data_IF_842819570470
#
_entry.id   IF_842819570470
#
_cell.length_a   1.000
_cell.length_b   1.000
_cell.length_c   1.000
_cell.angle_alpha   90.00
_cell.angle_beta   90.00
_cell.angle_gamma   90.00
#
_symmetry.space_group_name_H-M   'P 1'
#
loop_
_entity.id
_entity.type
_entity.pdbx_description
1 polymer ?
#
# COMPACT_ATOMS: atom_id res chain seq x y z
N UNK A 1 -18.04 1.28 8.25
CA UNK A 1 -16.65 1.20 7.62
C UNK A 1 -15.35 0.95 8.99
N UNK A 2 -14.92 -0.53 8.40
CA UNK A 2 -13.90 -0.78 9.36
C UNK A 2 -12.79 -0.90 8.39
N UNK A 3 -11.21 -0.94 8.77
CA UNK A 3 -10.32 -0.99 7.97
C UNK A 3 -9.45 -2.20 8.92
N UNK A 4 -8.47 -3.19 8.58
CA UNK A 4 -7.77 -4.53 9.15
C UNK A 4 -6.49 -3.97 8.55
N UNK A 5 -5.60 -3.62 9.99
CA UNK A 5 -4.54 -3.30 9.94
C UNK A 5 -3.10 -4.00 9.93
N UNK A 6 -2.30 -4.67 8.94
CA UNK A 6 -1.64 -6.05 9.65
C UNK A 6 -0.89 -5.91 10.43
N UNK A 7 -0.48 -6.74 11.52
CA UNK A 7 -0.38 -6.67 12.60
C UNK A 7 1.50 -6.73 12.33
N UNK A 8 2.17 -5.65 12.63
CA UNK A 8 3.86 -5.94 12.79
C UNK A 8 4.45 -5.48 13.92
N UNK A 9 5.67 -6.38 14.29
CA UNK A 9 6.26 -6.41 15.22
C UNK A 9 7.06 -5.29 15.54
N UNK A 10 6.99 -4.39 14.44
CA UNK A 10 7.30 -2.80 14.51
C UNK A 10 6.64 -1.53 14.67
N UNK A 11 7.11 -0.41 15.49
CA UNK A 11 6.18 1.00 15.45
C UNK A 11 5.98 0.93 14.02
N UNK A 12 4.90 1.25 13.95
CA UNK A 12 4.19 1.71 12.88
C UNK A 12 3.67 3.63 12.95
N UNK A 13 3.03 4.32 12.34
CA UNK A 13 2.58 5.37 12.26
C UNK A 13 1.20 5.15 11.86
N UNK A 14 0.20 5.80 12.62
CA UNK A 14 -1.35 5.97 12.19
C UNK A 14 -1.75 6.99 11.86
N UNK A 15 -1.01 8.25 11.69
CA UNK A 15 -1.57 9.76 11.70
C UNK A 15 -2.75 9.51 10.68
N UNK A 16 -2.52 8.91 9.71
CA UNK A 16 -3.78 9.72 8.57
C UNK A 16 -5.10 8.62 8.86
N UNK A 17 -5.13 7.73 9.98
CA UNK A 17 -6.19 6.96 10.28
C UNK A 17 -6.51 7.64 11.53
N UNK A 18 -5.50 8.30 12.55
CA UNK A 18 -6.06 9.43 13.74
C UNK A 18 -7.13 10.68 13.32
N UNK A 19 -6.19 11.00 12.33
CA UNK A 19 -6.67 12.43 11.79
C UNK A 19 -8.04 12.57 11.05
N UNK A 20 -8.66 11.42 10.27
CA UNK A 20 -9.61 11.38 9.91
C UNK A 20 -10.79 11.04 10.12
N UNK A 21 -10.58 10.56 11.68
CA UNK A 21 -11.13 9.61 13.08
C UNK A 21 -11.28 8.27 12.32
N UNK A 22 -10.79 7.45 11.37
CA UNK A 22 -11.25 5.99 10.72
C UNK A 22 -11.11 5.07 11.66
N UNK A 23 -12.08 4.04 11.60
CA UNK A 23 -12.14 2.87 12.92
C UNK A 23 -11.10 1.80 12.30
N UNK A 24 -10.76 1.50 12.30
CA UNK A 24 -9.30 0.60 12.15
C UNK A 24 -9.09 -0.70 13.02
N UNK A 25 -8.77 -1.88 13.06
CA UNK A 25 -8.33 -2.62 13.63
C UNK A 25 -7.06 -3.26 13.56
N UNK A 26 -6.30 -3.19 14.64
CA UNK A 26 -4.74 -4.11 14.18
C UNK A 26 -4.83 -5.34 14.60
N UNK A 27 -4.89 -6.55 13.29
CA UNK A 27 -4.89 -7.80 13.72
C UNK A 27 -3.94 -8.84 12.67
N UNK A 28 -3.86 -10.00 13.65
CA UNK A 28 -3.05 -11.10 12.45
C UNK A 28 -3.63 -11.40 11.47
N UNK A 29 -2.94 -11.42 10.55
CA UNK A 29 -3.40 -12.02 9.52
C UNK A 29 -3.88 -13.67 9.08
N UNK A 30 -3.08 -14.36 10.27
CA UNK A 30 -3.12 -15.70 10.72
C UNK A 30 -4.59 -15.73 11.04
N UNK A 31 -5.61 -15.19 11.42
CA UNK A 31 -6.41 -15.13 11.63
C UNK A 31 -7.83 -15.57 10.80
N UNK A 32 -7.40 -15.03 9.89
CA UNK A 32 -8.28 -15.39 8.37
C UNK A 32 -9.71 -14.76 8.11
N UNK A 33 -10.07 -14.15 8.81
CA UNK A 33 -11.42 -13.13 9.46
C UNK A 33 -11.62 -12.06 8.84
N UNK A 34 -11.24 -11.89 7.24
CA UNK A 34 -11.07 -10.80 6.40
C UNK A 34 -12.41 -10.12 5.94
N UNK A 35 -13.42 -10.92 6.31
CA UNK A 35 -14.73 -10.48 5.41
C UNK A 35 -15.43 -8.94 5.90
N UNK A 36 -14.81 -9.27 7.40
CA UNK A 36 -15.74 -7.93 8.10
C UNK A 36 -14.68 -6.92 7.60
N UNK A 37 -13.58 -6.59 7.15
CA UNK A 37 -13.02 -5.40 6.86
C UNK A 37 -13.47 -4.77 6.06
N UNK A 38 -13.44 -3.76 5.53
CA UNK A 38 -14.28 -2.75 4.22
C UNK A 38 -12.69 -2.24 3.40
N UNK A 39 -11.80 -2.43 4.16
CA UNK A 39 -10.21 -2.09 3.10
C UNK A 39 -8.65 -2.59 4.57
N UNK A 40 -7.68 -2.86 3.74
CA UNK A 40 -6.73 -3.22 4.47
C UNK A 40 -5.38 -2.73 4.25
N UNK A 41 -4.56 -2.40 5.85
CA UNK A 41 -3.22 -1.46 5.89
C UNK A 41 -2.43 -2.40 5.51
N UNK A 42 -1.74 -2.81 4.78
CA UNK A 42 -0.17 -3.45 5.33
C UNK A 42 0.86 -2.48 5.35
N UNK A 43 1.49 -2.44 6.87
CA UNK A 43 2.81 -0.77 7.03
C UNK A 43 3.95 -1.62 6.88
N UNK A 44 4.50 -0.56 6.94
CA UNK A 44 5.99 -0.95 6.88
C UNK A 44 6.86 -1.61 8.00
N UNK A 45 8.06 -2.17 7.83
CA UNK A 45 8.61 -2.75 8.50
C UNK A 45 9.92 -3.95 8.03
N UNK A 46 11.24 -4.36 9.34
CA UNK A 46 11.87 -4.78 8.63
C UNK A 46 11.86 -6.41 8.69
N UNK A 47 10.43 -7.26 8.99
CA UNK A 47 10.06 -8.63 9.27
C UNK A 47 9.77 -9.02 7.38
N UNK A 48 9.24 -9.95 7.30
CA UNK A 48 8.72 -10.65 6.17
C UNK A 48 7.32 -11.58 6.83
N UNK A 49 6.39 -11.31 6.21
CA UNK A 49 5.13 -11.59 7.00
C UNK A 49 4.31 -13.03 6.12
N UNK A 50 4.05 -13.74 6.11
CA UNK A 50 3.77 -15.18 5.27
C UNK A 50 2.69 -15.16 4.76
N UNK A 51 1.84 -14.75 6.33
CA UNK A 51 0.38 -14.75 6.17
C UNK A 51 -0.05 -13.45 5.61
N UNK A 52 0.95 -12.42 5.41
CA UNK A 52 0.12 -11.06 4.70
C UNK A 52 -0.42 -11.80 3.28
N UNK A 53 0.34 -12.75 2.52
CA UNK A 53 0.14 -13.61 1.22
C UNK A 53 -1.47 -13.92 0.81
N UNK A 54 -1.92 -13.92 2.47
CA UNK A 54 -3.22 -14.83 2.04
C UNK A 54 -4.48 -13.34 1.63
N UNK A 55 -3.91 -12.48 2.96
CA UNK A 55 -4.39 -11.27 2.99
C UNK A 55 -4.58 -10.19 1.92
N UNK A 56 -3.50 -10.71 0.94
CA UNK A 56 -3.42 -9.82 -0.10
C UNK A 56 -4.45 -10.34 -1.50
N UNK A 57 -4.23 -11.54 -0.94
CA UNK A 57 -4.95 -13.00 -2.05
C UNK A 57 -6.67 -12.17 -2.04
N UNK A 58 -6.96 -12.49 -0.92
CA UNK A 58 -8.14 -12.28 -0.68
C UNK A 58 -8.32 -10.78 -0.79
N UNK A 59 -7.73 -9.70 -1.00
CA UNK A 59 -7.90 -8.67 -1.08
C UNK A 59 -8.31 -8.22 -2.68
N UNK A 60 -7.23 -8.82 -3.42
CA UNK A 60 -7.23 -8.66 -5.33
C UNK A 60 -8.55 -9.58 -5.63
N UNK A 61 -8.80 -11.04 -4.51
CA UNK A 61 -9.95 -11.47 -5.59
C UNK A 61 -11.65 -11.10 -4.94
N UNK A 62 -11.94 -10.95 -3.99
CA UNK A 62 -12.82 -9.76 -3.43
C UNK A 62 -12.84 -8.34 -3.77
N UNK A 63 -11.95 -7.65 -4.27
CA UNK A 63 -11.82 -6.68 -4.81
C UNK A 63 -11.74 -5.65 -3.81
N UNK A 64 -11.46 -6.03 -2.74
CA UNK A 64 -11.09 -5.06 -1.01
C UNK A 64 -10.44 -4.18 -1.27
N UNK A 65 -10.07 -2.92 -1.22
CA UNK A 65 -9.08 -1.51 -1.10
C UNK A 65 -8.11 -2.31 -0.14
N UNK A 66 -7.07 -2.23 -0.69
CA UNK A 66 -6.00 -2.66 -0.11
C UNK A 66 -4.48 -1.64 -0.52
N UNK A 67 -3.73 -0.86 0.86
CA UNK A 67 -2.52 0.27 0.85
C UNK A 67 -1.62 -0.64 1.62
N UNK A 68 -0.68 -0.89 0.42
CA UNK A 68 0.92 -1.30 1.30
C UNK A 68 1.98 -0.68 1.21
N UNK A 69 2.71 -0.17 2.51
CA UNK A 69 3.53 0.89 2.50
C UNK A 69 5.30 0.27 2.33
N UNK A 70 6.07 0.16 2.34
CA UNK A 70 7.48 -0.05 2.30
C UNK A 70 7.49 -1.72 2.32
N UNK A 71 7.35 -2.45 3.34
CA UNK A 71 7.67 -3.74 3.27
C UNK A 71 6.01 -4.23 2.60
N UNK A 72 5.25 -3.57 2.97
CA UNK A 72 3.55 -3.89 2.60
C UNK A 72 3.68 -3.89 0.97
N UNK A 73 4.30 -3.15 0.37
CA UNK A 73 4.57 -2.83 -1.10
C UNK A 73 5.54 -3.92 -1.83
N UNK A 74 6.49 -4.37 -0.81
CA UNK A 74 7.71 -5.37 -1.06
C UNK A 74 6.61 -6.77 -1.48
N UNK A 75 5.48 -7.28 0.07
CA UNK A 75 5.16 -8.77 0.04
C UNK A 75 3.88 -9.03 -1.28
N UNK A 76 3.15 -7.05 -1.19
CA UNK A 76 2.34 -7.32 -2.69
C UNK A 76 3.15 -7.63 -3.79
N UNK A 77 4.53 -6.93 -4.31
CA UNK A 77 4.69 -7.10 -5.50
C UNK A 77 5.50 -8.91 -5.36
N UNK A 78 5.54 -9.66 -4.47
CA UNK A 78 5.92 -10.99 -4.06
C UNK A 78 4.87 -11.66 -4.48
N UNK A 79 3.52 -11.71 -4.09
CA UNK A 79 2.26 -11.73 -4.56
C UNK A 79 2.34 -12.17 -5.69
N UNK A 80 2.19 -10.55 -6.63
CA UNK A 80 2.06 -10.35 -8.18
C UNK A 80 3.07 -11.16 -8.93
N UNK A 81 3.95 -11.59 -8.40
CA UNK A 81 5.08 -12.46 -9.23
C UNK A 81 5.11 -13.78 -8.68
N UNK A 82 3.91 -14.29 -8.17
CA UNK A 82 3.84 -15.58 -7.08
C UNK A 82 5.40 -15.84 -7.01
N UNK A 83 6.41 -15.39 -6.53
CA UNK A 83 7.55 -15.29 -5.56
C UNK A 83 7.25 -15.23 -4.08
N UNK A 84 8.72 -15.19 -3.14
CA UNK A 84 8.52 -14.94 -2.44
C UNK A 84 9.78 -14.06 -2.33
N UNK A 85 10.44 -13.49 -0.77
CA UNK A 85 11.72 -12.52 -0.07
C UNK A 85 12.65 -12.42 -1.02
N UNK A 86 12.88 -13.12 -2.07
CA UNK A 86 13.80 -13.73 -2.95
C UNK A 86 13.85 -12.21 -4.73
N UNK A 87 12.75 -11.59 -4.63
CA UNK A 87 12.80 -10.54 -5.35
C UNK A 87 13.21 -9.36 -4.79
N UNK A 88 13.51 -9.39 -3.44
CA UNK A 88 14.45 -7.84 -3.13
C UNK A 88 15.57 -8.37 -3.06
N UNK A 89 16.76 -7.27 -3.17
CA UNK A 89 17.95 -6.63 -3.31
C UNK A 89 18.30 -5.98 -2.35
N UNK A 90 19.47 -5.41 -1.98
CA UNK A 90 19.92 -4.27 -1.15
C UNK A 90 20.04 -3.42 -1.61
N UNK A 91 19.87 -2.12 -1.49
CA UNK A 91 20.06 -0.54 -1.94
C UNK A 91 20.74 0.18 -0.97
N UNK A 92 21.72 1.10 -1.32
CA UNK A 92 22.11 2.12 -0.97
C UNK A 92 21.37 3.42 -1.01
N UNK A 93 21.79 4.40 -0.03
CA UNK A 93 21.24 5.77 -0.14
C UNK A 93 19.78 5.96 -0.52
N UNK A 94 19.15 5.27 0.27
CA UNK A 94 17.88 4.76 0.27
C UNK A 94 16.71 5.13 1.22
N UNK A 95 18.28 4.79 2.54
CA UNK A 95 17.71 4.76 3.86
C UNK A 95 18.07 6.70 4.41
N UNK A 96 16.99 7.32 5.26
CA UNK A 96 17.57 8.46 6.13
C UNK A 96 17.34 9.83 4.86
N UNK A 97 16.66 9.32 3.79
CA UNK A 97 16.53 10.52 2.24
C UNK A 97 15.27 11.17 2.17
N UNK A 98 15.33 11.54 1.50
CA UNK A 98 14.24 12.52 0.41
C UNK A 98 14.53 12.55 -1.32
N UNK A 99 13.92 12.06 -2.01
CA UNK A 99 14.14 12.00 -3.48
C UNK A 99 13.16 12.07 -4.05
N UNK A 100 13.16 12.26 -5.29
CA UNK A 100 12.37 12.55 -6.56
C UNK A 100 12.14 11.11 -6.95
N UNK A 101 10.24 11.06 -7.18
CA UNK A 101 10.20 10.05 -8.19
C UNK A 101 8.89 10.42 -8.66
N UNK A 102 9.50 9.74 -9.86
CA UNK A 102 8.60 9.86 -11.13
C UNK A 102 7.50 9.16 -11.45
N UNK A 103 6.05 9.66 -11.74
CA UNK A 103 4.93 9.08 -11.43
C UNK A 103 4.32 8.73 -13.01
N UNK A 104 3.88 7.63 -13.73
CA UNK A 104 3.43 7.48 -14.69
C UNK A 104 2.07 7.84 -15.27
N UNK A 105 1.83 9.15 -15.80
CA UNK A 105 0.71 9.42 -16.68
C UNK A 105 -0.32 8.91 -16.46
N UNK A 106 -0.60 7.24 -16.90
CA UNK A 106 -1.58 6.25 -17.56
C UNK A 106 -1.94 5.52 -15.87
N UNK A 107 -1.00 5.56 -15.11
CA UNK A 107 -1.53 5.29 -13.72
C UNK A 107 -2.71 5.69 -12.52
N UNK A 108 -3.27 4.77 -11.76
CA UNK A 108 -4.10 4.98 -10.79
C UNK A 108 -3.15 6.34 -9.71
N UNK A 109 -1.98 5.71 -9.42
CA UNK A 109 -1.38 6.82 -8.48
C UNK A 109 -1.21 8.19 -9.30
N UNK A 110 -1.14 8.50 -10.51
CA UNK A 110 -1.34 9.41 -11.09
C UNK A 110 -2.62 10.23 -11.10
N UNK A 111 -3.47 9.58 -11.30
CA UNK A 111 -4.97 9.64 -11.20
C UNK A 111 -5.22 10.60 -9.62
N UNK A 112 -4.87 9.83 -8.70
CA UNK A 112 -4.71 10.14 -7.08
C UNK A 112 -4.20 12.19 -6.82
N UNK A 113 -2.49 11.71 -6.89
CA UNK A 113 -1.86 12.89 -6.84
C UNK A 113 -1.67 14.11 -7.89
N UNK A 114 -2.31 13.86 -9.07
CA UNK A 114 -2.09 15.09 -10.53
C UNK A 114 -0.63 15.37 -10.25
N UNK A 115 0.22 14.88 -10.86
CA UNK A 115 1.93 15.33 -10.34
C UNK A 115 2.90 14.10 -11.08
N UNK A 116 3.41 14.52 -12.29
CA UNK A 116 4.43 13.57 -12.56
C UNK A 116 5.27 13.60 -11.83
N UNK A 117 6.06 14.19 -11.31
CA UNK A 117 6.81 14.00 -10.11
C UNK A 117 6.35 14.52 -8.65
N UNK A 118 7.22 13.59 -7.57
CA UNK A 118 7.01 13.85 -6.39
C UNK A 118 8.40 14.04 -5.79
N UNK A 119 8.35 14.90 -4.73
CA UNK A 119 9.67 13.76 -3.50
C UNK A 119 9.08 13.56 -2.96
N UNK A 120 9.40 12.10 -2.28
CA UNK A 120 8.85 11.17 -1.13
C UNK A 120 10.28 11.18 0.01
N UNK A 121 9.87 10.99 0.93
CA UNK A 121 10.97 10.13 2.42
C UNK A 121 11.21 9.05 1.53
N UNK A 122 12.57 8.10 2.15
CA UNK A 122 12.85 7.21 1.89
C UNK A 122 13.56 6.51 3.10
N UNK A 123 13.32 5.39 3.35
CA UNK A 123 13.61 4.54 5.03
C UNK A 123 13.90 3.57 4.83
N UNK A 124 14.23 2.37 3.40
CA UNK A 124 14.26 1.38 3.03
C UNK A 124 15.75 1.17 2.64
N UNK A 125 16.46 -0.33 3.05
CA UNK A 125 17.45 -0.87 2.15
C UNK A 125 17.18 -2.19 1.37
N UNK A 126 15.95 -1.97 0.94
CA UNK A 126 15.79 -3.12 0.04
C UNK A 126 14.47 -2.56 -0.49
N UNK A 127 14.90 -3.08 -2.01
CA UNK A 127 14.06 -2.83 -3.21
C UNK A 127 13.74 -4.21 -4.30
N UNK A 128 12.01 -3.88 -5.10
CA UNK A 128 12.03 -4.90 -5.77
C UNK A 128 12.92 -4.89 -6.75
N UNK A 129 13.96 -6.32 -6.90
CA UNK A 129 15.25 -6.19 -8.22
C UNK A 129 14.30 -6.90 -9.26
N UNK A 130 12.73 -7.60 -9.45
CA UNK A 130 11.94 -8.08 -10.98
C UNK A 130 11.40 -7.49 -10.96
N UNK A 131 10.89 -7.21 -12.19
CA UNK A 131 9.91 -6.33 -13.23
C UNK A 131 8.62 -7.42 -13.95
N UNK A 132 9.01 -8.86 -14.23
CA UNK A 132 7.57 -9.30 -14.77
C UNK A 132 6.84 -9.08 -14.17
N UNK A 133 5.61 -8.75 -14.83
CA UNK A 133 4.37 -8.64 -14.61
C UNK A 133 3.56 -7.97 -13.90
N UNK A 134 4.51 -7.18 -13.16
CA UNK A 134 4.14 -5.90 -12.80
C UNK A 134 3.92 -4.63 -12.85
N UNK A 135 2.73 -3.89 -12.75
CA UNK A 135 2.55 -2.51 -13.13
C UNK A 135 2.90 -1.49 -12.55
N UNK A 136 4.09 -0.97 -12.80
CA UNK A 136 5.05 -0.55 -11.91
C UNK A 136 4.60 1.24 -12.30
N UNK A 137 3.95 1.87 -11.51
CA UNK A 137 3.30 3.06 -11.21
C UNK A 137 4.40 4.23 -11.40
N UNK A 138 5.02 4.10 -10.64
CA UNK A 138 6.85 5.02 -10.27
C UNK A 138 7.74 4.34 -9.70
N UNK A 139 8.74 5.27 -10.36
CA UNK A 139 10.32 5.09 -9.95
C UNK A 139 11.01 6.19 -9.58
N UNK A 140 12.21 6.36 -9.05
CA UNK A 140 13.10 7.16 -8.46
C UNK A 140 14.16 7.07 -9.61
N UNK A 141 15.03 8.41 -9.50
CA UNK A 141 16.12 8.38 -10.67
C UNK A 141 17.21 7.07 -10.89
N UNK A 142 17.03 6.38 -10.04
CA UNK A 142 18.31 5.31 -10.34
C UNK A 142 17.65 4.16 -10.89
N UNK A 143 15.93 4.14 -11.10
CA UNK A 143 15.53 3.40 -11.22
C UNK A 143 14.76 2.15 -9.90
N UNK A 144 14.77 2.89 -8.87
CA UNK A 144 14.02 1.51 -7.87
C UNK A 144 12.51 2.35 -8.21
N UNK A 145 11.71 0.68 -8.07
CA UNK A 145 10.41 0.81 -7.91
C UNK A 145 10.12 1.34 -6.46
N UNK A 146 9.33 2.47 -7.06
CA UNK A 146 8.67 3.23 -5.68
C UNK A 146 7.09 2.72 -5.22
N UNK A 147 6.16 2.92 -6.49
CA UNK A 147 4.99 2.23 -5.97
C UNK A 147 4.55 0.97 -7.56
N UNK A 148 3.98 -0.12 -7.39
CA UNK A 148 3.14 -0.69 -7.63
C UNK A 148 1.64 -0.69 -7.53
N UNK A 149 0.96 -1.29 -9.15
CA UNK A 149 -0.86 -0.94 -8.66
C UNK A 149 -1.13 -2.16 -9.59
N UNK A 150 -2.57 -2.61 -9.27
CA UNK A 150 -3.23 -2.93 -10.31
C UNK A 150 -4.38 -2.34 -10.92
N UNK A 151 -4.35 -1.96 -12.50
CA UNK A 151 -5.36 -1.26 -12.79
C UNK A 151 -6.83 -1.30 -12.93
N UNK A 152 -6.89 -2.80 -13.07
CA UNK A 152 -8.41 -3.06 -12.87
C UNK A 152 -9.17 -3.32 -11.62
N UNK A 153 -8.42 -3.64 -10.36
CA UNK A 153 -9.27 -3.13 -8.85
C UNK A 153 -9.16 -1.90 -8.26
N UNK A 154 -10.31 -2.04 -7.36
CA UNK A 154 -11.34 -0.64 -6.76
C UNK A 154 -9.76 -0.09 -6.13
N UNK A 155 -9.07 -0.29 -5.84
CA UNK A 155 -7.82 0.24 -4.94
C UNK A 155 -6.96 -0.84 -4.58
N UNK A 156 -5.96 -1.20 -5.43
CA UNK A 156 -4.48 -2.10 -5.11
C UNK A 156 -3.26 -0.91 -5.43
N UNK A 157 -2.71 -0.32 -4.22
CA UNK A 157 -1.62 0.61 -4.44
C UNK A 157 -0.70 -0.28 -3.25
N UNK A 158 0.70 -0.17 -4.38
CA UNK A 158 1.99 -0.50 -3.08
C UNK A 158 2.76 0.49 -3.21
N UNK A 159 3.28 0.93 -1.80
CA UNK A 159 4.25 2.19 -2.19
C UNK A 159 5.79 1.85 -1.12
N UNK A 160 6.60 2.29 -2.10
CA UNK A 160 7.91 2.30 -1.76
C UNK A 160 8.35 2.90 -0.41
N UNK A 161 7.96 3.88 -0.33
CA UNK A 161 8.41 5.85 0.31
C UNK A 161 6.78 5.73 1.89
N UNK A 162 6.82 5.99 2.81
CA UNK A 162 6.63 6.25 3.68
C UNK A 162 5.81 7.88 4.15
N UNK A 163 4.03 7.66 3.32
CA UNK A 163 3.28 9.01 2.79
C UNK A 163 2.28 9.05 4.06
N UNK A 164 2.48 8.49 5.26
CA UNK A 164 1.72 8.62 6.49
C UNK A 164 2.98 8.96 7.35
N UNK A 165 4.13 9.19 7.42
CA UNK A 165 4.91 9.87 7.88
C UNK A 165 4.84 11.84 7.83
N UNK A 166 4.45 11.61 6.20
CA UNK A 166 4.11 13.23 5.69
C UNK A 166 3.02 13.51 5.83
N UNK A 167 2.06 12.59 6.49
CA UNK A 167 0.77 13.17 5.94
C UNK A 167 -0.26 14.53 6.75
N UNK A 168 0.60 15.24 7.48
CA UNK A 168 0.48 16.17 7.94
C UNK A 168 1.12 17.36 7.17
N UNK A 169 2.02 17.25 6.36
CA UNK A 169 2.96 18.40 5.06
C UNK A 169 2.35 18.23 4.25
N UNK A 170 2.83 17.08 3.46
CA UNK A 170 2.48 17.19 2.19
C UNK A 170 1.13 16.80 1.34
N UNK A 171 0.83 17.13 0.60
CA UNK A 171 -0.53 17.15 -0.46
C UNK A 171 -0.70 15.74 -1.35
N UNK A 172 0.34 15.45 -1.47
CA UNK A 172 0.34 14.03 -2.30
C UNK A 172 0.00 12.52 -1.46
N UNK A 173 0.52 13.05 -0.26
CA UNK A 173 0.40 12.11 1.29
C UNK A 173 -0.83 11.86 1.58
N UNK A 174 -1.85 13.04 1.35
CA UNK A 174 -2.93 13.31 2.50
C UNK A 174 -4.05 12.78 0.88
N UNK A 175 -3.92 13.14 -0.29
CA UNK A 175 -4.50 12.43 -1.39
C UNK A 175 -4.93 11.23 -1.83
N UNK A 176 -3.41 10.57 -1.83
CA UNK A 176 -3.40 8.81 -1.46
C UNK A 176 -4.15 8.38 -0.09
N UNK A 177 -3.81 8.69 0.93
CA UNK A 177 -5.10 8.15 1.96
C UNK A 177 -6.52 8.60 2.09
N UNK A 178 -6.67 9.84 1.35
CA UNK A 178 -8.11 10.18 1.32
C UNK A 178 -8.52 9.46 0.42
N UNK A 179 -8.04 9.29 -0.80
CA UNK A 179 -8.94 8.21 -1.74
C UNK A 179 -8.84 6.98 -1.10
N UNK A 180 -7.68 6.27 -0.76
CA UNK A 180 -7.70 4.76 0.15
C UNK A 180 -9.27 4.60 0.93
N UNK A 181 -9.01 5.95 1.68
CA UNK A 181 -10.50 5.97 2.69
C UNK A 181 -11.77 5.71 2.10
N UNK A 182 -12.06 6.43 0.70
CA UNK A 182 -13.12 6.71 0.33
C UNK A 182 -13.45 5.33 -0.58
N UNK A 183 -12.70 4.51 -1.36
CA UNK A 183 -12.87 2.95 -1.78
C UNK A 183 -13.17 2.65 -0.97
N UNK A 184 -12.81 2.65 0.39
CA UNK A 184 -13.04 1.57 1.65
C UNK A 184 -14.64 1.99 2.07
N UNK A 185 -15.08 3.35 2.03
CA UNK A 185 -16.06 3.68 2.13
C UNK A 185 -17.28 3.19 1.11
N UNK A 186 -16.49 3.31 -0.57
CA UNK A 186 -17.96 2.47 -1.09
C UNK A 186 -17.78 1.03 -1.05
N UNK A 187 -16.89 0.41 -0.38
CA UNK A 187 -16.93 -1.30 -0.45
C UNK A 187 -17.57 -1.75 0.60
N UNK A 188 -17.81 -1.03 1.94
CA UNK A 188 -18.73 -1.08 3.15
C UNK A 188 -20.05 -0.50 2.46
N UNK A 189 -20.39 0.74 1.72
CA UNK A 189 -21.69 0.41 1.27
C UNK A 189 -22.17 -0.27 0.70
N UNK A 190 -21.60 -1.13 -0.80
CA UNK A 190 -21.62 -2.38 -1.35
C UNK A 190 -22.21 -3.58 -0.67
N UNK A 191 -21.55 -3.84 0.80
CA UNK A 191 -21.75 -4.82 1.74
C UNK A 191 -23.10 -4.61 2.30
N UNK A 192 -23.26 -3.53 2.61
CA UNK A 192 -24.86 -2.69 3.10
C UNK A 192 -25.66 -3.25 2.27
N UNK A 193 -25.76 -2.91 0.97
CA UNK A 193 -26.48 -3.26 -0.30
C UNK A 193 -27.20 -4.39 -0.28
N UNK A 194 -26.23 -5.44 -0.61
CA UNK A 194 -26.17 -6.22 -0.67
C UNK A 194 -26.70 -7.36 0.48
N UNK A 195 -26.73 -7.05 1.85
CA UNK A 195 -27.15 -7.68 2.96
C UNK A 195 -28.50 -7.48 3.27
N UNK A 196 -29.29 -6.08 2.40
CA UNK A 196 -31.18 -5.78 2.30
C UNK A 196 -31.42 -6.32 1.34
N UNK A 197 -31.09 -7.81 0.43
CA UNK A 197 -31.19 -8.12 -0.67
C UNK A 197 -31.82 -9.64 -0.43
#
# INVERSE_FOLDING_TARGET
MLIGIAYREDEFKLIPFEKENINYEIFSPKEGNYYKYDGFYLPGGDGWYKEDIKLIKYAKENNVPILGICLGMQEMSAFLLNEDKDITKKISNHNGTVHLVSIKKDSFLYNIVKKEEIFVNSRHNDYISKLSSLYVSAKSLDNCIEAVEIKNNSFFLGLQWHPESLYEEDEASRQIFKEFFLKCEEKFSQKIHKKNR
#
